data_IF_927673646420
#
_entry.id   IF_927673646420
#
_cell.length_a   1.000
_cell.length_b   1.000
_cell.length_c   1.000
_cell.angle_alpha   90.00
_cell.angle_beta   90.00
_cell.angle_gamma   90.00
#
_symmetry.space_group_name_H-M   'P 1'
#
loop_
_entity.id
_entity.type
_entity.pdbx_description
1 polymer ?
#
# COMPACT_ATOMS: atom_id res chain seq x y z
N UNK A 1 -0.59 4.67 22.94
CA UNK A 1 0.10 4.13 22.08
C UNK A 1 -0.16 5.27 20.21
N UNK A 2 1.16 4.81 20.04
CA UNK A 2 0.93 6.00 18.62
C UNK A 2 0.74 5.71 17.32
N UNK A 3 -0.56 4.76 17.26
CA UNK A 3 -0.64 4.33 15.71
C UNK A 3 -0.58 4.35 14.72
N UNK A 4 -0.10 5.73 14.52
CA UNK A 4 0.11 6.20 13.31
C UNK A 4 2.14 5.92 13.30
N UNK A 5 2.97 6.12 14.43
CA UNK A 5 3.95 6.09 14.52
C UNK A 5 4.64 4.75 13.78
N UNK A 6 3.42 3.71 14.68
CA UNK A 6 2.96 1.83 14.43
C UNK A 6 3.08 1.70 13.32
N UNK A 7 1.70 2.61 12.37
CA UNK A 7 1.49 1.83 10.85
C UNK A 7 2.41 2.41 9.82
N UNK A 8 3.52 3.27 9.98
CA UNK A 8 4.61 3.77 9.38
C UNK A 8 5.72 2.53 9.57
N UNK A 9 6.01 2.04 10.76
CA UNK A 9 6.91 1.09 11.09
C UNK A 9 6.75 0.10 10.42
N UNK A 10 5.42 -0.33 10.09
CA UNK A 10 4.53 -1.83 9.63
C UNK A 10 4.89 -1.77 8.18
N UNK A 11 4.16 -0.57 8.28
CA UNK A 11 4.35 -0.13 6.54
C UNK A 11 5.66 -0.24 5.99
N UNK A 12 6.67 -0.04 6.81
CA UNK A 12 8.76 0.08 6.38
C UNK A 12 8.75 -1.48 5.93
N UNK A 13 8.70 -2.16 7.40
CA UNK A 13 8.79 -3.83 7.24
C UNK A 13 7.69 -3.87 6.26
N UNK A 14 6.73 -4.03 5.85
CA UNK A 14 6.26 -5.05 5.43
C UNK A 14 6.30 -4.15 3.51
N UNK A 15 6.75 -3.47 3.33
CA UNK A 15 6.47 -2.59 1.64
C UNK A 15 8.22 -2.75 1.12
N UNK A 16 9.08 -2.30 2.31
CA UNK A 16 10.10 -1.67 1.59
C UNK A 16 11.44 -2.71 1.90
N UNK A 17 11.60 -2.95 3.36
CA UNK A 17 12.64 -3.84 3.65
C UNK A 17 12.19 -4.79 4.70
N UNK A 18 11.89 -5.45 4.58
CA UNK A 18 10.91 -6.96 5.28
C UNK A 18 12.10 -7.37 5.51
N UNK A 19 13.31 -7.47 4.70
CA UNK A 19 14.92 -8.25 5.34
C UNK A 19 15.71 -7.78 6.31
N UNK A 20 15.39 -6.74 6.53
CA UNK A 20 16.28 -6.11 7.97
C UNK A 20 15.15 -5.98 9.27
N UNK A 21 13.78 -6.46 8.94
CA UNK A 21 13.16 -7.27 10.13
C UNK A 21 13.09 -8.98 9.71
N UNK A 22 14.16 -9.52 9.31
CA UNK A 22 14.31 -10.65 9.23
C UNK A 22 13.13 -11.43 8.59
N UNK A 23 12.12 -10.45 8.32
CA UNK A 23 11.01 -11.62 7.13
C UNK A 23 11.08 -12.02 5.59
N UNK A 24 9.91 -12.70 5.59
CA UNK A 24 10.14 -13.36 4.15
C UNK A 24 8.39 -12.80 4.03
N UNK A 25 8.22 -12.16 2.93
CA UNK A 25 7.38 -12.09 2.86
C UNK A 25 6.68 -12.97 1.48
N UNK A 26 5.41 -13.41 1.03
CA UNK A 26 4.78 -14.61 0.33
C UNK A 26 4.73 -14.01 -1.07
N UNK A 27 4.25 -14.60 -2.28
CA UNK A 27 3.93 -14.32 -3.14
C UNK A 27 2.47 -13.16 -3.39
N UNK A 28 1.98 -12.99 -2.51
CA UNK A 28 0.92 -12.05 -2.03
C UNK A 28 1.16 -11.01 -1.29
N UNK A 29 2.38 -11.08 -0.16
CA UNK A 29 2.72 -9.79 0.77
C UNK A 29 2.41 -10.20 2.16
N UNK A 30 1.90 -11.78 2.18
CA UNK A 30 1.89 -11.75 3.67
C UNK A 30 3.01 -12.32 4.51
N UNK A 31 3.04 -12.18 5.71
CA UNK A 31 3.86 -12.80 7.09
C UNK A 31 2.90 -13.57 8.38
N UNK A 32 3.85 -13.99 9.08
CA UNK A 32 3.15 -14.03 10.23
C UNK A 32 3.38 -12.69 10.86
N UNK A 33 2.20 -13.25 12.07
CA UNK A 33 2.46 -11.75 12.82
C UNK A 33 3.14 -12.24 13.48
N UNK A 34 3.39 -13.50 14.58
CA UNK A 34 4.37 -13.52 15.79
C UNK A 34 5.25 -13.36 15.31
N UNK A 35 6.17 -13.97 13.82
CA UNK A 35 7.02 -13.04 13.59
C UNK A 35 7.48 -11.93 13.36
N UNK A 36 6.39 -10.81 12.78
CA UNK A 36 6.23 -9.23 12.73
C UNK A 36 6.63 -9.05 14.01
N UNK A 37 6.06 -9.25 15.14
CA UNK A 37 6.26 -8.89 16.80
C UNK A 37 7.65 -8.90 17.15
N UNK A 38 8.13 -10.23 17.24
CA UNK A 38 9.77 -10.72 17.20
C UNK A 38 10.12 -9.85 17.09
N UNK A 39 10.13 -9.37 15.71
CA UNK A 39 11.29 -8.43 15.00
C UNK A 39 10.81 -6.78 15.49
N UNK A 40 9.64 -6.83 15.62
CA UNK A 40 9.70 -5.33 16.17
C UNK A 40 10.29 -5.28 17.75
N UNK A 41 9.74 -6.16 18.46
CA UNK A 41 10.74 -6.60 19.86
C UNK A 41 11.90 -5.71 20.19
N UNK A 42 12.79 -6.25 18.90
CA UNK A 42 14.31 -5.44 19.01
C UNK A 42 14.50 -4.23 19.38
N UNK A 43 13.20 -3.59 18.86
CA UNK A 43 13.22 -1.65 19.22
C UNK A 43 12.45 -1.67 20.51
N UNK A 44 13.59 -0.94 21.22
CA UNK A 44 12.72 -0.50 22.83
C UNK A 44 11.43 0.18 22.67
N UNK A 45 11.03 1.12 21.40
CA UNK A 45 10.08 1.95 21.25
C UNK A 45 8.61 0.82 20.60
N UNK A 46 9.26 -0.41 20.42
CA UNK A 46 8.00 -1.87 20.25
C UNK A 46 7.80 -2.60 21.30
N UNK A 47 9.05 -2.89 21.72
CA UNK A 47 9.31 -3.98 23.06
C UNK A 47 7.95 -4.65 23.08
N UNK A 48 6.62 -3.67 23.66
CA UNK A 48 5.65 -4.10 24.14
C UNK A 48 4.42 -3.97 23.76
N UNK A 49 4.90 -3.85 22.18
CA UNK A 49 3.50 -3.94 20.87
C UNK A 49 2.63 -5.83 21.38
N UNK A 50 1.44 -5.98 21.05
CA UNK A 50 0.79 -7.04 20.95
C UNK A 50 -0.07 -6.91 19.67
N UNK A 51 -0.54 -8.23 19.29
CA UNK A 51 -1.43 -8.50 18.01
C UNK A 51 -2.83 -7.90 18.09
N UNK A 52 -2.90 -7.57 19.39
CA UNK A 52 -4.12 -6.63 19.66
C UNK A 52 -3.77 -5.12 19.14
N UNK A 53 -2.56 -4.70 19.64
CA UNK A 53 -2.28 -3.24 19.23
C UNK A 53 -1.96 -2.98 17.65
N UNK A 54 -1.78 -4.26 16.57
CA UNK A 54 -1.84 -4.20 15.41
C UNK A 54 -3.45 -4.13 15.11
N UNK A 55 -3.56 -5.25 15.51
CA UNK A 55 -5.36 -4.78 15.03
C UNK A 55 -6.35 -3.63 15.25
N UNK A 56 -5.29 -2.72 16.12
CA UNK A 56 -6.52 -1.61 16.73
C UNK A 56 -5.88 -0.50 15.64
N UNK A 57 -4.31 -0.49 15.00
CA UNK A 57 -3.94 0.29 14.39
C UNK A 57 -4.26 -0.30 13.21
N UNK A 58 -5.05 -1.19 12.30
CA UNK A 58 -5.60 -1.53 11.16
C UNK A 58 -6.94 -1.30 11.41
N UNK A 59 -7.56 -1.39 12.29
CA UNK A 59 -9.17 -0.79 12.15
C UNK A 59 -9.43 0.79 12.26
N UNK A 60 -8.22 1.41 13.15
CA UNK A 60 -8.25 2.32 13.61
C UNK A 60 -7.83 3.51 12.59
N UNK A 61 -6.67 3.02 11.28
CA UNK A 61 -6.51 3.53 9.78
C UNK A 61 -7.58 4.07 9.04
N UNK A 62 -7.83 5.38 8.78
CA UNK A 62 -8.60 5.82 7.55
C UNK A 62 -8.36 5.29 6.56
N UNK A 63 -6.80 5.40 6.51
CA UNK A 63 -5.96 4.29 4.95
C UNK A 63 -6.47 2.92 5.16
N UNK A 64 -7.22 2.26 4.94
CA UNK A 64 -6.54 0.59 4.69
C UNK A 64 -5.60 -0.02 4.14
N UNK A 65 -4.24 0.41 4.94
CA UNK A 65 -3.19 0.31 4.74
C UNK A 65 -2.71 -1.17 4.55
N UNK A 66 -2.77 -1.86 5.61
CA UNK A 66 -2.54 -3.13 6.02
C UNK A 66 -4.53 -3.72 6.12
N UNK A 67 -3.99 -5.65 6.09
CA UNK A 67 -5.26 -6.48 6.69
C UNK A 67 -4.02 -7.72 7.31
N UNK A 68 -5.32 -8.10 8.24
CA UNK A 68 -4.91 -9.18 8.98
C UNK A 68 -5.79 -9.96 8.65
N UNK A 69 -5.50 -11.32 8.65
CA UNK A 69 -6.28 -12.51 8.27
C UNK A 69 -5.79 -13.87 8.43
N UNK A 70 -6.07 -14.92 9.51
CA UNK A 70 -5.77 -15.91 10.26
C UNK A 70 -4.50 -15.62 10.76
N UNK A 71 -4.11 -14.70 11.26
CA UNK A 71 -2.74 -14.49 11.88
C UNK A 71 -1.46 -14.11 11.64
N UNK A 72 -2.06 -13.80 10.52
CA UNK A 72 -0.96 -13.51 8.66
C UNK A 72 -1.34 -11.35 8.79
N UNK A 73 -0.35 -10.84 8.41
CA UNK A 73 -0.62 -9.35 8.12
C UNK A 73 0.16 -9.03 6.69
N UNK A 74 -0.43 -8.16 5.93
CA UNK A 74 0.02 -7.59 4.84
C UNK A 74 -0.02 -6.83 4.81
N UNK A 75 1.34 -5.84 3.75
CA UNK A 75 0.76 -4.26 3.02
C UNK A 75 -0.55 -5.00 1.31
N UNK A 76 -1.11 -3.72 1.82
CA UNK A 76 -2.22 -3.71 1.11
C UNK A 76 -2.01 -3.26 -0.69
N UNK A 77 -1.15 -2.12 -0.70
CA UNK A 77 -0.11 -1.30 -1.60
C UNK A 77 1.20 -0.89 -1.07
N UNK A 78 1.82 0.05 -2.30
CA UNK A 78 3.04 0.83 -2.02
C UNK A 78 4.54 -0.10 -1.84
N UNK A 79 4.34 -1.51 -2.00
CA UNK A 79 5.81 -2.47 -2.21
C UNK A 79 7.14 -1.82 -3.00
N UNK A 80 7.58 -1.73 -2.93
CA UNK A 80 8.67 -1.59 -3.32
C UNK A 80 10.01 -2.61 -3.72
N UNK A 81 9.39 -3.78 -2.61
CA UNK A 81 10.41 -4.80 -2.88
C UNK A 81 10.98 -5.45 -4.37
N UNK A 82 11.80 -6.48 -4.29
CA UNK A 82 12.42 -6.49 -5.88
C UNK A 82 11.07 -8.02 -6.51
N UNK A 83 10.78 -8.57 -5.41
CA UNK A 83 9.38 -9.45 -5.36
C UNK A 83 8.31 -9.11 -5.83
N UNK A 84 7.85 -8.73 -7.17
CA UNK A 84 6.28 -8.43 -7.08
C UNK A 84 5.01 -9.42 -6.88
N UNK A 85 4.75 -8.41 -5.62
CA UNK A 85 3.71 -8.73 -4.99
C UNK A 85 2.27 -8.89 -6.05
N UNK A 86 1.85 -10.30 -6.08
CA UNK A 86 0.73 -10.68 -6.92
C UNK A 86 -0.66 -9.85 -6.41
N UNK A 87 -1.39 -9.00 -7.40
CA UNK A 87 -2.34 -8.54 -6.88
C UNK A 87 -3.90 -8.97 -8.00
N UNK A 88 -4.94 -8.57 -7.33
CA UNK A 88 -6.25 -9.49 -8.59
C UNK A 88 -6.38 -8.09 -9.18
N UNK A 89 -6.24 -8.79 -10.59
CA UNK A 89 -7.22 -7.88 -11.54
C UNK A 89 -8.34 -7.66 -11.20
N UNK A 90 -8.89 -6.08 -11.47
CA UNK A 90 -9.66 -6.02 -10.88
C UNK A 90 -10.62 -5.17 -12.18
N UNK A 91 -11.97 -5.29 -11.89
CA UNK A 91 -12.95 -3.98 -13.04
C UNK A 91 -12.79 -2.55 -12.51
N UNK A 92 -12.04 -1.90 -13.01
CA UNK A 92 -11.96 -0.21 -12.78
C UNK A 92 -13.41 0.77 -12.75
N UNK A 93 -13.77 1.40 -11.89
CA UNK A 93 -14.48 2.33 -12.42
C UNK A 93 -14.38 3.10 -13.40
N UNK A 94 -15.24 4.17 -13.58
CA UNK A 94 -15.10 4.58 -15.18
C UNK A 94 -13.26 6.01 -15.32
N UNK A 95 -13.69 6.72 -13.84
CA UNK A 95 -12.74 7.45 -13.76
C UNK A 95 -11.97 7.09 -12.56
N UNK A 96 -10.66 7.36 -12.76
CA UNK A 96 -9.64 7.30 -11.51
C UNK A 96 -9.19 8.56 -11.38
N UNK A 97 -7.96 8.77 -10.53
CA UNK A 97 -7.84 10.04 -10.05
C UNK A 97 -5.96 9.74 -9.58
N UNK A 98 -5.09 10.84 -10.02
CA UNK A 98 -3.74 10.23 -9.37
C UNK A 98 -3.24 12.01 -9.65
N UNK A 99 -3.35 12.14 -7.71
CA UNK A 99 -2.50 13.88 -7.47
C UNK A 99 -1.07 13.91 -7.46
N UNK A 100 -0.59 15.03 -8.08
CA UNK A 100 0.74 14.62 -8.33
C UNK A 100 1.25 16.16 -8.07
N UNK A 101 2.71 16.24 -7.97
CA UNK A 101 3.27 17.72 -8.19
C UNK A 101 2.94 18.57 -9.28
N UNK A 102 3.15 19.95 -9.91
CA UNK A 102 3.51 20.15 -11.06
C UNK A 102 4.54 19.79 -11.96
N UNK A 103 5.72 19.62 -10.95
CA UNK A 103 7.17 19.78 -12.09
C UNK A 103 7.45 18.37 -11.48
N UNK A 104 6.49 17.58 -10.40
CA UNK A 104 7.62 15.60 -10.45
C UNK A 104 6.26 15.39 -9.98
N UNK A 105 5.73 14.02 -10.35
CA UNK A 105 5.45 13.00 -10.32
C UNK A 105 5.32 12.45 -9.18
N UNK A 106 4.94 12.73 -8.09
CA UNK A 106 4.54 11.77 -6.57
C UNK A 106 5.03 12.45 -5.50
N UNK A 107 5.66 13.90 -5.48
CA UNK A 107 5.98 14.71 -4.68
C UNK A 107 5.03 14.63 -3.34
N UNK A 108 4.72 13.98 -2.09
CA UNK A 108 4.02 14.17 -1.14
C UNK A 108 4.05 15.96 -0.58
N UNK A 109 3.13 16.51 -0.62
CA UNK A 109 3.16 17.82 -0.28
C UNK A 109 3.25 19.28 -0.96
N UNK A 110 3.35 18.86 -1.97
CA UNK A 110 3.10 20.29 -3.21
C UNK A 110 1.82 21.03 -2.33
N UNK A 111 2.47 22.41 -2.36
CA UNK A 111 1.15 23.50 -2.09
C UNK A 111 -0.12 23.47 -3.21
N UNK A 112 0.62 23.00 -4.66
CA UNK A 112 -0.79 23.19 -5.52
C UNK A 112 -0.23 21.89 -6.47
N UNK A 113 -0.89 20.96 -6.01
CA UNK A 113 -1.02 19.54 -6.69
C UNK A 113 -1.82 20.42 -7.66
N UNK A 114 -1.28 18.80 -9.00
CA UNK A 114 -2.46 18.85 -9.87
C UNK A 114 -3.03 17.62 -9.75
N UNK A 115 -4.01 17.43 -10.14
CA UNK A 115 -5.46 16.09 -10.04
C UNK A 115 -5.08 15.92 -11.55
N UNK A 116 -5.21 14.42 -12.12
CA UNK A 116 -4.83 14.15 -13.28
C UNK A 116 -6.38 13.27 -13.57
N UNK A 117 -6.95 13.55 -14.35
CA UNK A 117 -8.16 12.49 -14.76
C UNK A 117 -7.79 11.12 -14.87
N UNK A 118 -8.14 9.83 -15.00
CA UNK A 118 -7.67 8.56 -15.74
C UNK A 118 -8.79 7.78 -15.81
N UNK A 119 -8.99 7.72 -17.41
CA UNK A 119 -9.83 7.25 -17.88
C UNK A 119 -10.19 5.46 -17.93
N UNK A 120 -10.20 5.23 -16.60
CA UNK A 120 -9.54 3.57 -16.23
C UNK A 120 -10.16 2.37 -16.90
N UNK A 121 -11.80 2.76 -17.34
CA UNK A 121 -12.27 1.70 -17.44
C UNK A 121 -12.10 1.50 -19.25
N UNK A 122 -11.70 2.46 -19.99
CA UNK A 122 -11.35 2.93 -21.55
C UNK A 122 -9.77 2.32 -21.28
N UNK A 123 -9.27 2.21 -20.29
CA UNK A 123 -7.92 1.89 -20.49
C UNK A 123 -8.01 -0.22 -20.18
N UNK A 124 -8.70 -0.08 -19.48
CA UNK A 124 -9.08 -1.83 -18.87
C UNK A 124 -9.09 -2.27 -20.40
N UNK A 125 -10.37 -1.24 -21.15
CA UNK A 125 -11.11 -2.25 -22.41
C UNK A 125 -9.83 -2.37 -23.55
N UNK A 126 -9.21 -1.30 -23.44
CA UNK A 126 -7.75 -1.30 -24.06
C UNK A 126 -6.67 -2.60 -23.96
N UNK A 127 -6.42 -3.11 -22.59
CA UNK A 127 -5.98 -4.13 -22.31
C UNK A 127 -5.25 -3.71 -21.47
N UNK A 128 -4.91 -2.77 -20.84
CA UNK A 128 -3.87 -1.83 -19.69
C UNK A 128 -5.05 -3.38 -17.92
N UNK A 129 -4.06 -3.39 -17.33
CA UNK A 129 -4.29 -4.26 -16.35
C UNK A 129 -4.75 -2.95 -15.23
N UNK A 130 -5.69 -2.66 -14.78
CA UNK A 130 -5.94 -2.74 -13.00
C UNK A 130 -6.06 -3.62 -12.51
N UNK A 131 -5.47 -3.23 -11.23
CA UNK A 131 -5.49 -4.10 -9.73
C UNK A 131 -6.31 -3.41 -9.02
N UNK A 132 -6.85 -4.05 -7.82
CA UNK A 132 -7.45 -3.79 -6.69
C UNK A 132 -6.53 -3.37 -5.49
N UNK A 133 -6.43 -2.77 -5.06
CA UNK A 133 -5.33 -2.05 -4.12
C UNK A 133 -6.46 -2.58 -2.36
N UNK A 134 -6.65 -1.22 -2.16
CA UNK A 134 -8.21 -1.17 -1.34
C UNK A 134 -9.43 -0.75 -2.08
N UNK A 135 -10.18 -0.18 -1.11
CA UNK A 135 -11.78 0.23 -1.83
C UNK A 135 -11.49 1.56 -2.43
N UNK A 136 -10.37 2.55 -2.05
CA UNK A 136 -9.74 3.68 -2.45
C UNK A 136 -8.80 4.01 -3.86
N UNK A 137 -8.20 2.56 -3.33
CA UNK A 137 -6.67 2.35 -4.37
C UNK A 137 -6.30 1.44 -5.04
N UNK A 138 -6.51 1.97 -6.61
CA UNK A 138 -6.13 1.27 -7.52
C UNK A 138 -4.62 1.58 -7.99
N UNK A 139 -4.48 0.11 -8.24
CA UNK A 139 -3.00 0.11 -9.20
C UNK A 139 -2.93 0.10 -10.59
N UNK A 140 -1.99 0.16 -11.26
CA UNK A 140 -1.04 -0.13 -12.25
C UNK A 140 0.21 -0.28 -12.63
N UNK A 141 0.64 -1.10 -13.60
CA UNK A 141 2.28 -1.20 -14.18
C UNK A 141 1.71 0.14 -15.27
N UNK A 142 1.47 0.51 -16.07
CA UNK A 142 1.50 1.62 -17.03
C UNK A 142 0.53 1.96 -17.16
N UNK A 143 0.32 3.62 -17.21
CA UNK A 143 -1.39 4.12 -18.00
C UNK A 143 -0.27 4.87 -19.10
N UNK A 144 -1.02 4.50 -20.65
CA UNK A 144 -0.77 5.85 -21.04
C UNK A 144 -1.22 6.88 -21.16
N UNK A 145 -0.27 8.24 -21.89
CA UNK A 145 -1.08 9.74 -21.39
C UNK A 145 -2.44 9.99 -22.56
N UNK A 146 -2.75 8.79 -23.09
CA UNK A 146 -3.68 8.98 -24.00
C UNK A 146 -5.12 8.81 -23.32
N UNK A 147 -4.93 8.01 -22.03
CA UNK A 147 -6.17 7.76 -21.04
C UNK A 147 -6.20 8.88 -20.12
N UNK A 148 -5.20 9.98 -19.51
CA UNK A 148 -4.55 10.81 -18.80
C UNK A 148 -5.36 12.03 -19.69
N UNK A 149 -6.42 12.87 -18.61
CA UNK A 149 -6.38 14.53 -18.52
C UNK A 149 -6.33 14.99 -17.62
N UNK A 150 -5.64 16.78 -17.50
CA UNK A 150 -5.63 17.38 -16.20
C UNK A 150 -6.80 18.25 -16.18
N UNK A 151 -7.21 18.08 -14.87
CA UNK A 151 -8.41 18.82 -14.20
C UNK A 151 -8.27 19.98 -14.16
#
# INVERSE_FOLDING_TARGET
MDYSKLSKEVSYALRHAPGEYELELDSEGWVDIEHLLLSLHTDKKWESITESDLRRMVDASDKKRHEILNKRIRALYGHSVPQKVLKKVGIPPSILYHGTARNLVGKRKDSHPVLLKVHAEKASNEGIKLYRGNNAVWLADFVHSRFISVE
#
